data_IF_082209723878
#
_entry.id   IF_082209723878
#
_cell.length_a   1.000
_cell.length_b   1.000
_cell.length_c   1.000
_cell.angle_alpha   90.00
_cell.angle_beta   90.00
_cell.angle_gamma   90.00
#
_symmetry.space_group_name_H-M   'P 1'
#
loop_
_entity.id
_entity.type
_entity.pdbx_description
1 polymer ?
#
# COMPACT_ATOMS: atom_id res chain seq x y z
N UNK A 1 20.42 -22.71 -20.89
CA UNK A 1 21.34 -21.43 -20.75
C UNK A 1 21.09 -20.24 -21.73
N UNK A 2 21.07 -19.11 -21.16
CA UNK A 2 20.71 -17.72 -21.53
C UNK A 2 21.66 -16.83 -21.70
N UNK A 3 21.44 -16.26 -22.77
CA UNK A 3 22.35 -14.80 -23.23
C UNK A 3 21.64 -13.98 -22.43
N UNK A 4 22.26 -12.79 -22.12
CA UNK A 4 21.85 -11.45 -21.28
C UNK A 4 20.48 -10.98 -22.17
N UNK A 5 20.41 -10.70 -23.20
CA UNK A 5 19.13 -10.11 -23.96
C UNK A 5 18.32 -11.51 -24.19
N UNK A 6 18.36 -12.58 -24.14
CA UNK A 6 17.65 -13.56 -24.50
C UNK A 6 16.59 -13.58 -22.91
N UNK A 7 17.55 -13.68 -21.63
CA UNK A 7 16.78 -13.73 -20.41
C UNK A 7 15.56 -12.61 -20.26
N UNK A 8 16.30 -11.33 -20.68
CA UNK A 8 15.73 -10.30 -20.45
C UNK A 8 14.34 -10.13 -21.31
N UNK A 9 14.58 -10.69 -22.20
CA UNK A 9 13.48 -10.85 -23.22
C UNK A 9 12.39 -11.75 -22.88
N UNK A 10 12.68 -12.51 -22.16
CA UNK A 10 11.52 -13.49 -21.21
C UNK A 10 10.77 -13.12 -20.16
N UNK A 11 11.46 -12.45 -19.45
CA UNK A 11 10.92 -11.88 -18.23
C UNK A 11 10.68 -10.57 -18.27
N UNK A 12 10.46 -9.68 -19.68
CA UNK A 12 9.93 -8.35 -19.93
C UNK A 12 10.33 -7.46 -19.38
N UNK A 13 11.63 -7.71 -19.41
CA UNK A 13 12.86 -6.48 -18.47
C UNK A 13 13.74 -6.11 -19.45
N UNK A 14 14.28 -4.77 -19.39
CA UNK A 14 15.60 -4.44 -20.09
C UNK A 14 16.83 -4.96 -19.97
N UNK A 15 17.95 -5.11 -20.59
CA UNK A 15 18.93 -5.94 -20.42
C UNK A 15 19.97 -5.41 -19.29
N UNK A 16 19.86 -4.10 -19.17
CA UNK A 16 20.42 -3.89 -18.07
C UNK A 16 19.94 -4.08 -16.59
N UNK A 17 18.45 -4.23 -16.28
CA UNK A 17 17.93 -4.68 -14.86
C UNK A 17 18.13 -5.58 -14.64
N UNK A 18 18.60 -6.82 -15.76
CA UNK A 18 19.30 -8.04 -15.26
C UNK A 18 20.21 -8.26 -14.92
N UNK A 19 21.46 -6.73 -14.94
CA UNK A 19 22.26 -7.02 -14.69
C UNK A 19 23.09 -6.06 -13.38
N UNK A 20 21.38 -5.30 -13.04
CA UNK A 20 21.33 -4.52 -11.68
C UNK A 20 21.12 -5.42 -10.91
N UNK A 21 20.03 -6.65 -11.16
CA UNK A 21 19.53 -7.83 -10.42
C UNK A 21 20.74 -8.58 -9.58
N UNK A 22 21.58 -9.00 -10.60
CA UNK A 22 22.72 -9.78 -10.28
C UNK A 22 23.45 -8.86 -9.31
N UNK A 23 23.65 -7.19 -9.77
CA UNK A 23 24.45 -6.57 -8.37
C UNK A 23 23.96 -6.72 -7.10
N UNK A 24 22.79 -6.29 -7.02
CA UNK A 24 22.20 -6.17 -5.60
C UNK A 24 21.95 -7.75 -4.98
N UNK A 25 22.19 -9.07 -5.69
CA UNK A 25 21.72 -10.44 -5.18
C UNK A 25 20.60 -10.87 -5.43
N UNK A 26 20.10 -10.31 -6.15
CA UNK A 26 18.56 -10.93 -6.60
C UNK A 26 18.26 -11.80 -7.46
N UNK A 27 19.51 -12.44 -8.04
CA UNK A 27 20.08 -13.32 -8.71
C UNK A 27 21.13 -13.81 -8.54
N UNK A 28 21.38 -15.45 -7.88
CA UNK A 28 22.66 -16.05 -7.88
C UNK A 28 23.28 -15.23 -9.22
N UNK A 29 24.94 -15.68 -8.41
CA UNK A 29 26.23 -15.03 -9.33
C UNK A 29 26.22 -15.83 -10.71
N UNK A 30 25.99 -14.97 -11.98
CA UNK A 30 26.20 -15.56 -12.94
C UNK A 30 27.51 -15.52 -13.22
N UNK A 31 27.75 -17.25 -14.30
CA UNK A 31 28.93 -17.62 -14.96
C UNK A 31 29.27 -16.72 -15.45
N UNK A 32 30.35 -16.99 -16.65
CA UNK A 32 31.22 -15.79 -17.55
C UNK A 32 32.00 -16.81 -18.71
N UNK A 33 31.31 -17.26 -19.61
CA UNK A 33 32.47 -17.93 -20.56
C UNK A 33 34.24 -17.08 -20.43
N UNK A 34 34.84 -18.00 -21.43
CA UNK A 34 36.00 -17.10 -21.68
C UNK A 34 36.13 -16.05 -21.95
N UNK A 35 34.91 -15.94 -23.12
CA UNK A 35 35.39 -14.36 -23.73
C UNK A 35 34.26 -13.25 -22.72
N UNK A 36 34.55 -13.71 -21.43
CA UNK A 36 33.90 -12.93 -20.11
C UNK A 36 32.29 -12.44 -20.16
N UNK A 37 31.73 -13.21 -21.37
CA UNK A 37 30.20 -13.12 -22.04
C UNK A 37 29.40 -13.64 -20.21
N UNK A 38 28.57 -13.16 -19.90
CA UNK A 38 27.14 -13.92 -18.64
C UNK A 38 26.37 -15.02 -19.30
N UNK A 39 26.61 -16.41 -18.69
CA UNK A 39 25.74 -16.98 -19.00
C UNK A 39 24.70 -17.32 -18.17
N UNK A 40 23.51 -17.24 -18.55
CA UNK A 40 22.45 -17.06 -17.35
C UNK A 40 22.03 -19.05 -17.46
N UNK A 41 21.19 -19.59 -16.21
CA UNK A 41 20.77 -20.55 -16.42
C UNK A 41 19.35 -20.74 -15.83
N UNK A 42 18.68 -21.45 -16.40
CA UNK A 42 17.22 -21.85 -15.80
C UNK A 42 17.09 -21.64 -14.21
N UNK A 43 17.94 -21.38 -13.05
CA UNK A 43 17.85 -21.27 -11.63
C UNK A 43 18.04 -19.70 -11.71
N UNK A 44 18.28 -18.96 -12.83
CA UNK A 44 18.43 -17.18 -13.14
C UNK A 44 16.98 -17.03 -13.89
N UNK A 45 16.67 -17.68 -14.45
CA UNK A 45 15.14 -17.72 -14.81
C UNK A 45 14.40 -16.94 -14.00
N UNK A 46 14.53 -17.90 -12.88
CA UNK A 46 13.30 -18.48 -11.76
C UNK A 46 13.89 -17.81 -11.07
N UNK A 47 14.79 -17.30 -10.58
CA UNK A 47 15.44 -16.09 -9.66
C UNK A 47 13.98 -14.81 -10.31
N UNK A 48 14.88 -14.78 -12.18
CA UNK A 48 14.25 -13.17 -12.21
C UNK A 48 12.87 -13.08 -12.55
N UNK A 49 12.23 -14.30 -12.65
CA UNK A 49 10.38 -14.49 -12.62
C UNK A 49 9.65 -14.05 -11.45
N UNK A 50 10.57 -14.49 -9.99
CA UNK A 50 10.29 -14.43 -8.40
C UNK A 50 10.34 -12.87 -8.65
N UNK A 51 11.49 -12.28 -8.69
CA UNK A 51 11.70 -10.92 -8.48
C UNK A 51 10.99 -9.64 -9.50
N UNK A 52 10.54 -10.30 -10.93
CA UNK A 52 9.65 -9.70 -11.63
C UNK A 52 8.49 -9.45 -10.95
N UNK A 53 7.95 -10.36 -10.27
CA UNK A 53 6.34 -10.79 -10.09
C UNK A 53 6.10 -9.99 -8.76
N UNK A 54 7.05 -10.05 -7.77
CA UNK A 54 7.44 -9.64 -6.55
C UNK A 54 7.36 -8.26 -6.81
N UNK A 55 8.09 -7.81 -7.43
CA UNK A 55 8.68 -6.43 -7.38
C UNK A 55 7.27 -5.29 -8.61
N UNK A 56 6.38 -6.02 -9.10
CA UNK A 56 5.23 -5.58 -9.66
C UNK A 56 4.39 -4.93 -8.55
N UNK A 57 4.24 -4.97 -7.39
CA UNK A 57 3.79 -4.26 -6.08
C UNK A 57 4.56 -3.54 -6.08
N UNK A 58 4.33 -2.15 -5.93
CA UNK A 58 4.76 -0.66 -5.35
C UNK A 58 4.24 -0.34 -4.41
N UNK A 59 3.50 -1.36 -3.23
CA UNK A 59 3.16 -0.71 -1.69
C UNK A 59 4.49 -0.58 -0.92
N UNK A 60 4.62 0.69 -0.47
CA UNK A 60 5.84 0.94 0.27
C UNK A 60 5.34 0.52 2.08
N UNK A 61 4.13 0.71 2.24
CA UNK A 61 3.47 0.58 3.73
C UNK A 61 3.33 -0.98 4.38
N UNK A 62 3.52 -0.92 5.47
CA UNK A 62 3.05 -2.08 6.29
C UNK A 62 4.75 -3.05 5.79
N UNK A 63 5.87 -2.81 5.48
CA UNK A 63 6.66 -3.60 5.94
C UNK A 63 6.26 -4.49 4.23
N UNK A 64 5.81 -4.11 3.58
CA UNK A 64 5.50 -5.00 2.33
C UNK A 64 6.15 -4.67 0.73
N UNK A 65 7.04 -4.00 0.87
CA UNK A 65 8.31 -3.60 0.28
C UNK A 65 9.46 -4.46 0.83
N UNK A 66 9.74 -4.08 1.95
CA UNK A 66 10.71 -5.05 2.88
C UNK A 66 10.50 -6.64 2.74
N UNK A 67 9.25 -7.18 2.96
CA UNK A 67 9.01 -8.76 2.93
C UNK A 67 9.39 -9.33 1.41
N UNK A 68 8.94 -8.61 0.19
CA UNK A 68 9.02 -8.71 -1.06
C UNK A 68 10.82 -8.94 -1.09
N UNK A 69 11.30 -7.97 -0.85
CA UNK A 69 12.63 -8.10 -1.27
C UNK A 69 13.38 -8.86 -0.70
N UNK A 70 13.05 -9.30 0.91
CA UNK A 70 13.59 -10.10 1.78
C UNK A 70 13.05 -11.43 0.93
N UNK A 71 12.25 -12.11 0.32
CA UNK A 71 12.04 -13.12 -0.64
C UNK A 71 13.29 -12.78 -2.04
N UNK A 72 13.18 -12.15 -2.28
CA UNK A 72 13.94 -12.10 -3.46
C UNK A 72 15.24 -12.54 -3.52
N UNK A 73 15.91 -11.79 -2.62
CA UNK A 73 17.15 -11.89 -1.86
C UNK A 73 17.75 -13.56 -1.27
N UNK A 74 16.50 -13.97 -0.42
CA UNK A 74 16.78 -15.62 -0.32
C UNK A 74 16.33 -16.51 -1.50
N UNK A 75 15.73 -15.86 -2.81
CA UNK A 75 15.68 -16.81 -3.72
C UNK A 75 16.65 -16.19 -4.24
N UNK A 76 17.32 -15.44 -4.21
CA UNK A 76 19.39 -15.28 -5.06
C UNK A 76 20.13 -15.95 -4.70
N UNK A 77 20.24 -16.39 -3.25
CA UNK A 77 20.95 -17.13 -2.26
C UNK A 77 20.52 -19.02 -2.60
N UNK A 78 19.81 -18.85 -3.35
CA UNK A 78 19.30 -20.38 -3.94
C UNK A 78 18.58 -21.41 -2.77
N UNK A 79 17.81 -20.10 -1.52
CA UNK A 79 16.99 -21.13 -0.44
C UNK A 79 15.85 -20.98 -0.91
N UNK A 80 15.56 -21.71 -1.30
CA UNK A 80 14.31 -21.77 -2.47
C UNK A 80 13.04 -21.98 -1.10
N UNK A 81 13.15 -23.15 -0.39
CA UNK A 81 12.38 -23.69 0.49
C UNK A 81 11.87 -22.30 1.48
N UNK A 82 13.15 -21.84 1.95
CA UNK A 82 12.55 -20.48 2.99
C UNK A 82 12.03 -19.36 1.96
N UNK A 83 12.29 -19.36 0.82
CA UNK A 83 11.78 -18.16 -0.04
C UNK A 83 10.24 -18.37 -0.26
N UNK A 84 10.12 -19.64 -0.25
CA UNK A 84 8.90 -19.89 -0.27
C UNK A 84 7.78 -20.24 0.84
N UNK A 85 8.60 -20.14 2.02
CA UNK A 85 7.45 -20.12 3.35
C UNK A 85 7.90 -18.64 3.80
N UNK A 86 8.91 -17.46 3.33
CA UNK A 86 8.79 -16.20 3.41
C UNK A 86 7.69 -15.86 2.27
N UNK A 87 6.86 -16.23 1.34
CA UNK A 87 5.89 -15.63 0.43
C UNK A 87 4.61 -16.28 1.08
N UNK A 88 4.61 -17.65 1.48
CA UNK A 88 3.42 -18.05 2.35
C UNK A 88 3.09 -16.43 3.40
N UNK A 89 3.93 -16.40 4.05
CA UNK A 89 3.86 -15.21 5.49
C UNK A 89 3.72 -13.67 4.49
N UNK A 90 4.33 -13.64 3.43
CA UNK A 90 3.85 -12.70 2.94
C UNK A 90 1.99 -12.04 2.26
N UNK A 91 2.17 -13.10 1.63
CA UNK A 91 0.65 -13.81 1.35
C UNK A 91 -0.39 -13.62 2.57
N UNK A 92 -0.12 -14.20 3.88
CA UNK A 92 -0.93 -13.90 5.01
C UNK A 92 -0.54 -12.04 4.99
N UNK A 93 -0.06 -11.75 5.12
CA UNK A 93 0.29 -10.37 5.74
C UNK A 93 -0.65 -9.66 4.42
N UNK A 94 -0.38 -9.78 3.02
CA UNK A 94 -1.60 -9.07 2.45
C UNK A 94 -2.59 -8.94 2.52
N UNK A 95 -3.19 -10.37 2.72
CA UNK A 95 -4.42 -10.31 3.20
C UNK A 95 -5.17 -9.63 4.69
N UNK A 96 -3.91 -9.61 5.36
CA UNK A 96 -4.95 -8.72 6.36
C UNK A 96 -4.77 -7.54 6.64
N UNK A 97 -3.68 -6.46 5.62
CA UNK A 97 -3.87 -5.78 5.16
C UNK A 97 -4.90 -5.07 3.92
N UNK A 98 -5.33 -6.07 2.88
CA UNK A 98 -6.67 -5.85 2.29
C UNK A 98 -7.71 -6.23 3.52
N UNK A 99 -7.95 -6.82 4.21
CA UNK A 99 -9.06 -6.88 5.07
C UNK A 99 -9.16 -5.87 6.14
N UNK A 100 -8.23 -4.66 6.44
CA UNK A 100 -7.84 -4.12 7.21
C UNK A 100 -8.61 -2.42 6.13
N UNK A 101 -8.03 -2.49 4.96
CA UNK A 101 -8.67 -1.85 4.12
C UNK A 101 -10.01 -1.65 3.84
N UNK A 102 -10.60 -2.63 3.37
CA UNK A 102 -12.32 -2.96 3.69
C UNK A 102 -12.88 -2.20 4.87
N UNK A 103 -12.19 -3.07 6.00
CA UNK A 103 -12.83 -2.96 7.28
C UNK A 103 -13.19 -0.98 7.50
N UNK A 104 -12.15 -0.31 7.24
CA UNK A 104 -12.10 0.71 6.72
C UNK A 104 -13.13 1.53 6.01
N UNK A 105 -13.03 1.10 5.12
CA UNK A 105 -14.58 1.24 4.10
C UNK A 105 -15.75 1.03 4.74
N UNK A 106 -16.13 -0.18 5.45
CA UNK A 106 -17.02 -0.12 5.69
C UNK A 106 -17.98 0.82 6.82
N UNK A 107 -16.15 0.83 7.87
CA UNK A 107 -16.58 2.55 8.94
C UNK A 107 -17.27 3.55 8.31
N UNK A 108 -16.81 3.93 7.48
CA UNK A 108 -17.50 5.03 6.22
C UNK A 108 -18.87 5.37 6.13
N UNK A 109 -19.12 3.86 5.33
CA UNK A 109 -20.42 3.46 5.01
C UNK A 109 -21.45 3.53 6.16
N UNK A 110 -20.94 3.28 7.51
CA UNK A 110 -22.01 3.10 8.60
C UNK A 110 -21.90 4.78 9.40
N UNK A 111 -21.11 5.31 9.05
CA UNK A 111 -20.99 6.99 9.24
C UNK A 111 -22.10 8.07 8.31
N UNK A 112 -22.15 7.45 7.00
CA UNK A 112 -23.11 8.07 6.47
C UNK A 112 -24.65 7.92 6.69
N UNK A 113 -24.86 6.45 7.17
CA UNK A 113 -26.06 6.27 7.40
C UNK A 113 -26.14 6.09 9.19
N UNK A 114 -25.43 6.67 9.64
CA UNK A 114 -25.73 7.76 10.93
C UNK A 114 -26.87 8.96 10.95
N UNK A 115 -27.55 8.93 11.73
CA UNK A 115 -28.88 9.87 11.53
C UNK A 115 -27.62 10.89 12.43
N UNK A 116 -27.57 12.36 12.53
CA UNK A 116 -27.03 13.40 12.93
C UNK A 116 -27.04 13.22 14.67
N UNK A 117 -26.34 13.66 15.62
CA UNK A 117 -26.11 13.32 16.26
C UNK A 117 -26.25 14.86 17.06
N UNK A 118 -27.57 15.06 17.73
CA UNK A 118 -27.92 16.35 18.16
C UNK A 118 -27.28 16.45 19.26
N UNK A 119 -25.68 16.38 19.83
CA UNK A 119 -24.91 16.44 21.15
C UNK A 119 -24.56 17.70 21.12
N UNK A 120 -24.45 18.70 22.56
CA UNK A 120 -24.68 19.87 22.61
C UNK A 120 -22.60 19.43 23.36
N UNK A 121 -21.97 18.56 23.49
CA UNK A 121 -20.48 18.60 23.90
C UNK A 121 -19.90 19.30 22.85
N UNK A 122 -18.89 19.63 23.45
CA UNK A 122 -17.80 20.79 22.97
C UNK A 122 -16.58 19.97 23.68
N UNK A 123 -15.46 20.00 22.61
CA UNK A 123 -14.08 19.40 23.04
C UNK A 123 -13.06 20.00 22.37
N UNK A 124 -12.06 20.14 23.22
CA UNK A 124 -10.47 20.53 22.56
C UNK A 124 -10.04 19.69 21.74
N UNK A 125 -8.92 19.94 21.53
CA UNK A 125 -8.23 19.36 20.51
C UNK A 125 -7.30 17.87 21.41
N UNK A 126 -6.84 18.37 22.43
CA UNK A 126 -6.69 17.79 23.63
C UNK A 126 -6.78 16.45 23.80
N UNK A 127 -8.52 16.96 23.94
CA UNK A 127 -9.15 16.06 24.75
C UNK A 127 -9.91 15.17 23.45
N UNK A 128 -10.09 15.43 22.64
CA UNK A 128 -10.66 14.77 20.92
C UNK A 128 -8.70 13.70 20.73
N UNK A 129 -8.29 13.93 21.04
CA UNK A 129 -6.59 13.32 20.49
C UNK A 129 -6.83 12.24 21.31
N UNK A 130 -7.20 12.50 22.81
CA UNK A 130 -7.36 11.41 23.70
C UNK A 130 -8.11 10.48 23.95
N UNK A 131 -9.32 10.87 23.16
CA UNK A 131 -10.90 10.36 22.73
C UNK A 131 -10.19 9.24 21.61
N UNK A 132 -9.92 9.64 20.83
CA UNK A 132 -9.46 8.98 19.32
C UNK A 132 -8.71 8.17 19.81
N UNK A 133 -7.27 8.02 20.75
CA UNK A 133 -5.72 7.45 20.83
C UNK A 133 -5.22 7.67 19.76
N UNK A 134 -5.22 9.21 19.67
CA UNK A 134 -3.97 9.58 18.83
C UNK A 134 -3.11 10.93 19.36
N UNK A 135 -2.53 11.20 18.48
CA UNK A 135 -1.01 12.74 18.79
C UNK A 135 -2.55 13.65 18.65
N UNK A 136 -2.14 15.01 19.56
CA UNK A 136 -3.05 16.40 18.76
C UNK A 136 -2.52 16.68 17.65
N UNK A 137 -1.02 16.30 17.87
CA UNK A 137 -0.34 17.24 16.04
C UNK A 137 -0.42 15.88 14.98
N UNK A 138 -1.39 14.81 15.22
CA UNK A 138 -2.07 14.25 13.81
C UNK A 138 -3.41 14.37 13.42
N UNK A 139 -4.32 15.75 14.86
CA UNK A 139 -5.14 15.86 14.66
C UNK A 139 -5.35 17.45 13.76
N UNK A 140 -4.31 17.98 14.20
CA UNK A 140 -3.73 19.61 13.57
C UNK A 140 -3.23 19.35 12.14
N UNK A 141 -2.54 18.33 12.06
CA UNK A 141 -1.91 17.76 10.72
C UNK A 141 -2.94 17.30 9.49
N UNK A 142 -4.35 16.67 10.38
CA UNK A 142 -5.29 16.54 9.37
C UNK A 142 -6.15 17.84 9.17
N UNK A 143 -6.51 19.11 9.85
CA UNK A 143 -6.90 19.96 9.91
C UNK A 143 -5.80 21.07 8.95
N UNK A 144 -4.68 21.24 8.69
CA UNK A 144 -3.77 21.57 8.06
C UNK A 144 -3.99 21.60 6.45
N UNK A 145 -4.19 20.13 6.47
CA UNK A 145 -4.38 19.38 5.35
C UNK A 145 -6.08 19.37 4.84
N UNK A 146 -6.70 20.02 5.32
CA UNK A 146 -8.04 20.33 4.88
C UNK A 146 -8.91 18.97 4.68
N UNK A 147 -8.60 17.86 5.82
CA UNK A 147 -9.34 16.86 5.32
C UNK A 147 -10.22 17.02 7.03
N UNK A 148 -10.36 17.92 7.68
CA UNK A 148 -11.29 18.72 8.53
C UNK A 148 -11.82 20.14 8.70
N UNK A 149 -13.06 20.79 8.61
CA UNK A 149 -13.04 21.97 8.82
C UNK A 149 -13.36 22.09 10.58
N UNK A 150 -13.16 22.82 11.25
CA UNK A 150 -13.25 22.95 12.48
C UNK A 150 -13.74 24.71 13.00
N UNK A 151 -14.66 24.81 13.36
CA UNK A 151 -15.07 25.68 13.98
C UNK A 151 -14.15 26.58 15.30
N UNK A 152 -14.32 27.86 14.93
CA UNK A 152 -12.98 28.72 16.35
C UNK A 152 -14.56 29.53 17.10
N UNK A 153 -13.99 29.66 17.94
CA UNK A 153 -15.04 30.61 19.21
C UNK A 153 -14.18 31.92 18.84
N UNK A 154 -15.10 32.85 19.30
CA UNK A 154 -14.73 34.45 19.13
C UNK A 154 -13.10 34.50 19.93
N UNK A 155 -12.73 34.39 20.55
CA UNK A 155 -10.90 34.14 21.01
C UNK A 155 -10.44 33.01 20.14
N UNK A 156 -10.61 32.91 19.13
CA UNK A 156 -9.78 31.66 18.38
C UNK A 156 -9.69 30.45 18.51
N UNK A 157 -9.75 30.15 19.75
CA UNK A 157 -10.00 28.86 20.14
C UNK A 157 -10.34 27.76 18.85
N UNK A 158 -9.99 26.37 18.40
CA UNK A 158 -11.25 25.76 17.93
C UNK A 158 -11.64 24.85 18.66
N UNK A 159 -13.09 24.27 18.62
CA UNK A 159 -13.83 23.58 18.88
C UNK A 159 -14.25 22.20 18.50
N UNK A 160 -14.31 21.41 18.43
CA UNK A 160 -14.76 20.11 18.08
C UNK A 160 -16.15 19.79 18.49
N UNK A 161 -17.20 19.81 18.02
CA UNK A 161 -18.68 19.35 18.25
C UNK A 161 -18.13 17.44 17.87
N UNK A 162 -20.03 17.27 18.24
CA UNK A 162 -19.72 15.30 17.68
C UNK A 162 -19.65 15.18 16.42
N UNK A 163 -19.86 15.77 15.74
CA UNK A 163 -19.88 15.84 13.97
C UNK A 163 -18.35 15.85 14.08
N UNK A 164 -17.66 16.44 14.01
CA UNK A 164 -15.97 16.53 14.00
C UNK A 164 -15.55 15.75 14.65
N UNK A 165 -15.76 14.80 15.88
CA UNK A 165 -15.08 14.05 16.48
C UNK A 165 -15.46 12.53 15.42
N UNK A 166 -16.96 12.56 14.83
CA UNK A 166 -17.30 11.16 13.94
C UNK A 166 -16.26 11.22 12.80
N UNK A 167 -15.86 12.72 12.40
CA UNK A 167 -15.49 12.58 11.24
C UNK A 167 -13.67 12.27 11.55
N UNK A 168 -13.14 12.70 12.44
CA UNK A 168 -12.27 12.75 12.72
C UNK A 168 -12.04 10.88 12.93
N UNK A 169 -13.00 9.89 13.73
CA UNK A 169 -12.98 8.76 13.65
C UNK A 169 -12.92 7.88 12.32
N UNK A 170 -13.59 8.79 11.15
CA UNK A 170 -13.66 8.32 9.73
C UNK A 170 -11.98 8.34 9.44
N UNK A 171 -11.49 9.48 9.87
CA UNK A 171 -9.90 9.94 9.11
C UNK A 171 -9.07 8.76 9.97
N UNK A 172 -9.25 8.85 11.23
CA UNK A 172 -8.32 7.92 11.67
C UNK A 172 -8.64 6.68 11.47
N UNK A 173 -9.18 5.48 10.96
CA UNK A 173 -9.74 4.70 10.41
C UNK A 173 -9.20 4.29 9.01
N UNK A 174 -9.59 5.29 8.12
CA UNK A 174 -8.73 5.48 6.72
C UNK A 174 -6.81 5.16 7.11
N UNK A 175 -6.41 6.32 8.12
CA UNK A 175 -5.38 6.70 8.12
C UNK A 175 -4.83 5.40 8.40
N UNK A 176 -5.10 4.64 9.51
CA UNK A 176 -4.34 3.05 9.83
C UNK A 176 -4.64 2.32 8.60
N UNK A 177 -5.63 2.29 8.28
CA UNK A 177 -5.68 1.59 7.05
C UNK A 177 -4.65 1.88 6.56
N UNK A 178 -3.63 2.59 6.13
CA UNK A 178 -2.48 3.26 4.88
C UNK A 178 -3.44 3.81 3.98
N UNK A 179 -4.60 4.40 4.04
CA UNK A 179 -5.17 5.20 2.69
C UNK A 179 -4.70 6.58 2.76
N UNK A 180 -4.32 7.15 1.60
CA UNK A 180 -3.34 8.38 1.55
C UNK A 180 -4.28 9.71 1.99
N UNK A 181 -4.01 10.87 2.29
CA UNK A 181 -3.94 11.90 2.48
C UNK A 181 -4.97 12.20 1.29
N UNK A 182 -4.72 12.24 0.13
CA UNK A 182 -5.49 12.63 -1.19
C UNK A 182 -6.64 12.12 -1.24
N UNK A 183 -6.67 10.48 -1.01
CA UNK A 183 -7.74 9.73 -0.88
C UNK A 183 -8.50 10.05 -0.36
N UNK A 184 -8.33 10.31 1.10
CA UNK A 184 -9.27 10.60 2.21
C UNK A 184 -10.20 11.99 1.58
N UNK A 185 -9.19 12.99 1.03
CA UNK A 185 -9.34 14.34 0.69
C UNK A 185 -10.86 14.13 -0.64
N UNK A 186 -10.60 13.69 -1.38
CA UNK A 186 -11.16 12.60 -2.02
C UNK A 186 -12.49 12.33 -1.90
N UNK A 187 -12.44 11.44 -0.96
CA UNK A 187 -13.77 11.14 -0.34
C UNK A 187 -14.61 11.91 0.13
N UNK A 188 -14.28 12.49 1.28
CA UNK A 188 -14.78 13.69 2.28
C UNK A 188 -15.50 14.98 1.22
N UNK A 189 -14.90 14.99 -0.28
CA UNK A 189 -14.92 16.00 -0.97
C UNK A 189 -16.62 15.36 -1.88
N UNK A 190 -16.80 13.89 -2.05
CA UNK A 190 -17.71 13.42 -2.83
C UNK A 190 -18.58 12.63 -2.29
N UNK A 191 -18.70 12.57 -0.54
CA UNK A 191 -19.32 11.98 0.43
C UNK A 191 -20.82 12.06 0.04
N UNK A 192 -21.28 13.82 -0.21
CA UNK A 192 -22.30 14.07 -0.21
C UNK A 192 -23.02 14.12 -1.35
N UNK A 193 -22.29 12.89 -2.69
CA UNK A 193 -23.38 12.46 -3.69
C UNK A 193 -24.41 11.97 -3.48
N UNK A 194 -25.19 11.21 -4.60
CA UNK A 194 -26.47 10.66 -4.14
C UNK A 194 -25.62 8.96 -4.14
N UNK A 195 -25.74 8.29 -3.17
CA UNK A 195 -24.82 6.59 -3.44
C UNK A 195 -23.39 6.55 -4.02
N UNK A 196 -22.43 7.31 -2.85
CA UNK A 196 -21.50 6.89 -3.05
C UNK A 196 -20.58 5.74 -3.32
N UNK A 197 -19.94 5.94 -4.14
CA UNK A 197 -19.44 4.00 -4.40
C UNK A 197 -17.96 4.28 -3.56
N UNK A 198 -17.90 4.22 -2.20
CA UNK A 198 -16.89 4.65 -1.15
C UNK A 198 -15.39 4.15 -1.70
N UNK A 199 -15.46 2.61 -2.13
CA UNK A 199 -14.11 1.65 -2.72
C UNK A 199 -13.63 2.59 -3.72
N UNK A 200 -14.49 3.06 -4.64
CA UNK A 200 -14.11 3.63 -6.17
C UNK A 200 -13.46 4.82 -5.95
N UNK A 201 -14.80 5.59 -5.21
CA UNK A 201 -13.58 7.03 -4.66
C UNK A 201 -12.34 7.05 -4.29
N UNK A 202 -12.04 5.79 -2.95
CA UNK A 202 -10.78 5.89 -2.59
C UNK A 202 -9.55 4.74 -3.49
N UNK A 203 -10.52 4.48 -4.22
CA UNK A 203 -8.90 4.26 -5.20
C UNK A 203 -8.76 4.74 -7.03
N UNK A 204 -9.38 5.75 -7.07
CA UNK A 204 -9.73 6.44 -8.12
C UNK A 204 -9.00 7.99 -8.43
N UNK A 205 -7.84 7.99 -8.44
CA UNK A 205 -7.00 9.20 -8.14
C UNK A 205 -7.79 9.74 -9.62
N UNK A 206 -8.34 11.09 -9.44
CA UNK A 206 -8.42 11.89 -10.75
C UNK A 206 -7.14 12.50 -11.75
N UNK A 207 -7.73 12.61 -12.70
CA UNK A 207 -6.55 13.55 -13.78
C UNK A 207 -5.99 14.59 -13.48
N UNK A 208 -6.96 15.40 -12.25
CA UNK A 208 -6.09 16.46 -11.84
C UNK A 208 -5.42 16.59 -10.68
N UNK A 209 -4.89 15.86 -10.41
CA UNK A 209 -4.12 15.14 -9.44
C UNK A 209 -2.54 15.54 -9.58
N UNK A 210 -1.92 16.32 -9.07
CA UNK A 210 -0.81 16.89 -9.53
C UNK A 210 0.03 15.38 -8.75
N UNK A 211 0.05 14.35 -7.97
CA UNK A 211 0.85 13.71 -7.99
C UNK A 211 -0.32 12.43 -7.14
N UNK A 212 -0.05 11.43 -8.20
CA UNK A 212 -0.63 10.11 -8.34
C UNK A 212 0.14 9.03 -7.27
N UNK A 213 -0.08 8.73 -5.90
CA UNK A 213 0.64 7.64 -5.31
C UNK A 213 -0.07 6.28 -5.12
N UNK A 214 0.50 5.37 -5.13
CA UNK A 214 0.56 3.87 -4.86
C UNK A 214 -0.76 3.89 -3.95
N UNK A 215 -0.68 4.65 -3.14
CA UNK A 215 -1.70 4.51 -1.90
C UNK A 215 -3.40 5.27 -2.20
N UNK A 216 -3.02 5.70 -3.48
CA UNK A 216 -4.53 6.68 -3.98
C UNK A 216 -5.18 5.04 -4.35
N UNK A 217 -4.55 4.07 -4.50
CA UNK A 217 -5.27 2.90 -4.92
C UNK A 217 -5.14 1.98 -3.95
N UNK A 218 -4.50 1.90 -2.89
CA UNK A 218 -4.59 0.86 -2.19
C UNK A 218 -5.23 -0.78 -2.11
N UNK A 219 -6.61 -0.60 -1.93
CA UNK A 219 -7.24 -1.84 -2.62
C UNK A 219 -6.61 -2.52 -4.16
N UNK A 220 -6.50 -2.10 -4.71
CA UNK A 220 -6.17 -2.23 -6.41
C UNK A 220 -4.97 -2.76 -6.20
N UNK A 221 -4.05 -1.99 -5.45
CA UNK A 221 -2.88 -2.83 -5.48
C UNK A 221 -2.50 -3.86 -4.40
N UNK A 222 -3.07 -3.79 -3.80
CA UNK A 222 -2.91 -5.11 -2.56
C UNK A 222 -3.68 -6.19 -3.25
N UNK A 223 -4.50 -6.14 -4.19
CA UNK A 223 -5.08 -7.59 -4.95
C UNK A 223 -4.16 -7.89 -5.99
N UNK A 224 -3.79 -7.07 -6.63
CA UNK A 224 -2.39 -7.39 -7.31
C UNK A 224 -1.24 -7.76 -6.60
N UNK A 225 -0.68 -6.96 -5.31
CA UNK A 225 -0.19 -7.88 -4.71
C UNK A 225 0.17 -9.40 -4.25
N UNK A 226 -1.44 -9.82 -3.76
CA UNK A 226 -1.96 -10.77 -3.60
C UNK A 226 -1.25 -12.18 -4.72
N UNK A 227 -2.14 -11.33 -5.72
CA UNK A 227 -2.44 -12.45 -7.38
C UNK A 227 -0.41 -12.44 -7.25
N UNK A 228 0.42 -11.12 -7.37
CA UNK A 228 1.60 -11.39 -7.60
C UNK A 228 2.38 -13.15 -6.32
N UNK A 229 1.86 -12.56 -5.19
CA UNK A 229 2.39 -13.90 -4.19
C UNK A 229 1.96 -14.98 -4.46
N UNK A 230 1.00 -15.15 -4.97
CA UNK A 230 0.26 -16.59 -5.57
C UNK A 230 0.89 -16.95 -6.73
N UNK A 231 1.23 -15.98 -7.59
CA UNK A 231 1.72 -16.50 -8.62
C UNK A 231 3.39 -16.86 -8.37
N UNK A 232 3.92 -16.01 -7.68
CA UNK A 232 5.54 -16.66 -7.14
C UNK A 232 4.92 -18.19 -6.49
N UNK A 233 4.21 -18.16 -5.68
CA UNK A 233 3.78 -19.51 -4.75
C UNK A 233 3.66 -21.13 -5.73
N UNK A 234 2.90 -20.49 -7.20
CA UNK A 234 3.11 -21.27 -8.00
C UNK A 234 4.25 -21.45 -8.80
N UNK A 235 5.24 -20.53 -8.80
CA UNK A 235 6.38 -21.01 -9.90
C UNK A 235 7.59 -21.66 -8.36
N UNK A 236 7.42 -21.97 -6.95
CA UNK A 236 8.26 -22.08 -6.52
C UNK A 236 7.78 -23.93 -6.19
N UNK A 237 6.28 -24.43 -6.77
CA UNK A 237 5.71 -25.99 -6.90
C UNK A 237 6.15 -26.38 -8.50
N UNK A 238 6.56 -25.71 -9.42
CA UNK A 238 7.51 -26.05 -10.56
C UNK A 238 8.95 -26.89 -10.79
#
# INVERSE_FOLDING_TARGET
MYKTKEIAQIVGVHPNTVRIYEEWGFISPVPRKNNWYRVYSDIHLFQLKVARTLFQCEIVQGNIRKMARDIVYTCGKEQFGKAEELTQDYLSHLKKEYEYALVAVKVVENWLHKNPINDVRQYTRKEVARLLDITPEAVRNWERNGLIDVPRLENGFRIYGEKEVEQLRVIRSLRSAHYSINSIHRLLSQIHRPSPNIIEILNSPTENEDIVTVTDRLVKSLEEAIEGANETLALFKK
#
